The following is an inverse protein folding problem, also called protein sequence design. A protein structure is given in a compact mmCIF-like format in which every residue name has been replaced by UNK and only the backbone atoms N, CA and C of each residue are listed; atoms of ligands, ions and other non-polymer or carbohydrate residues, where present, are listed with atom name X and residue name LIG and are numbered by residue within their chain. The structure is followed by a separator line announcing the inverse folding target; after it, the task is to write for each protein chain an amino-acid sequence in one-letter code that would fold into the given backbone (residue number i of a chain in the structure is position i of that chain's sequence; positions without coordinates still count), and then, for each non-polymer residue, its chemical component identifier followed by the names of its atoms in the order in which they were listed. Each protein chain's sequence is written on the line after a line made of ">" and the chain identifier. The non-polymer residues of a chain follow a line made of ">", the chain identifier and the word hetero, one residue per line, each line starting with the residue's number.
data_IF_525280925388
#
_entry.id   IF_525280925388
#
_cell.length_a   1.000
_cell.length_b   1.000
_cell.length_c   1.000
_cell.angle_alpha   90.00
_cell.angle_beta   90.00
_cell.angle_gamma   90.00
#
_symmetry.space_group_name_H-M   'P 1'
#
loop_
_entity.id
_entity.type
_entity.pdbx_description
1 polymer ?
#
# COMPACT_ATOMS: atom_id res chain seq x y z
N UNK A 1 -8.74 19.04 -19.61
CA UNK A 1 -8.91 17.99 -18.73
C UNK A 1 -7.44 18.49 -17.76
N UNK A 2 -7.46 18.32 -16.56
CA UNK A 2 -5.82 17.87 -16.26
C UNK A 2 -6.15 16.72 -15.68
N UNK A 3 -4.67 16.55 -15.38
CA UNK A 3 -3.29 15.05 -15.59
C UNK A 3 -3.76 14.83 -13.97
N UNK A 4 -3.70 13.28 -13.31
CA UNK A 4 -3.60 13.29 -12.24
C UNK A 4 -2.83 12.07 -12.08
N UNK A 5 -1.70 12.31 -11.01
CA UNK A 5 -0.87 11.21 -11.04
C UNK A 5 -1.07 10.32 -10.04
N UNK A 6 -0.95 9.04 -10.36
CA UNK A 6 -0.79 8.19 -8.78
C UNK A 6 0.21 7.32 -8.59
N UNK A 7 0.70 6.66 -7.99
CA UNK A 7 1.75 6.24 -7.72
C UNK A 7 0.94 4.59 -7.15
N UNK A 8 2.24 3.53 -7.05
CA UNK A 8 2.12 2.37 -6.14
C UNK A 8 3.60 2.24 -5.45
N UNK A 9 3.16 1.95 -3.70
CA UNK A 9 3.34 1.79 -3.06
C UNK A 9 4.25 0.26 -2.63
N UNK A 10 4.64 -0.65 -2.92
CA UNK A 10 5.43 -1.88 -2.07
C UNK A 10 5.27 -2.21 -0.82
N UNK A 11 4.23 -3.05 -0.14
CA UNK A 11 4.09 -3.40 1.20
C UNK A 11 5.84 -4.27 1.79
N UNK A 12 6.82 -4.17 1.50
CA UNK A 12 7.92 -4.56 1.69
C UNK A 12 8.74 -3.78 3.12
N UNK A 13 8.39 -2.89 3.30
CA UNK A 13 9.16 -2.16 4.48
C UNK A 13 8.51 -2.35 5.92
N UNK A 14 9.05 -2.34 6.60
CA UNK A 14 7.91 -2.27 8.18
C UNK A 14 7.37 -0.68 8.45
N UNK A 15 6.40 -0.84 9.12
CA UNK A 15 6.11 0.81 8.72
C UNK A 15 6.66 1.88 9.69
N UNK A 16 7.59 1.36 10.65
CA UNK A 16 8.63 2.16 11.37
C UNK A 16 10.14 2.11 10.51
N UNK A 17 10.37 1.29 9.82
CA UNK A 17 11.42 1.18 8.85
C UNK A 17 11.28 2.19 7.90
N UNK A 18 10.28 3.23 7.39
CA UNK A 18 10.04 4.45 6.30
C UNK A 18 9.16 3.74 5.73
N UNK A 19 8.35 2.58 6.31
CA UNK A 19 6.65 2.26 5.38
C UNK A 19 5.79 3.74 5.41
N UNK A 20 5.75 4.16 7.03
CA UNK A 20 5.18 5.47 7.15
C UNK A 20 5.69 6.64 6.45
N UNK A 21 6.56 7.18 6.56
CA UNK A 21 7.46 7.73 5.66
C UNK A 21 6.93 7.90 4.27
N UNK A 22 7.00 6.98 3.31
CA UNK A 22 6.65 6.47 2.02
C UNK A 22 5.27 7.00 1.80
N UNK A 23 4.07 6.55 2.03
CA UNK A 23 2.90 6.98 2.68
C UNK A 23 2.57 8.30 2.99
N UNK A 24 3.02 9.25 3.71
CA UNK A 24 3.04 10.67 4.02
C UNK A 24 3.81 11.08 2.91
N UNK A 25 4.60 11.13 2.22
CA UNK A 25 6.08 11.44 1.25
C UNK A 25 4.71 11.50 -0.09
N UNK A 26 4.30 10.25 -0.18
CA UNK A 26 3.56 10.25 -1.32
C UNK A 26 2.33 11.20 -1.61
N UNK A 27 1.54 11.74 -0.28
CA UNK A 27 0.57 12.47 -0.05
C UNK A 27 1.17 13.96 -0.35
N UNK A 28 2.23 14.13 0.23
CA UNK A 28 3.24 15.64 0.53
C UNK A 28 3.20 15.70 -1.10
N UNK A 29 4.04 14.89 -1.99
CA UNK A 29 4.29 15.23 -3.20
C UNK A 29 2.98 15.01 -4.39
N UNK A 30 1.71 15.25 -3.70
CA UNK A 30 0.79 15.35 -4.57
C UNK A 30 0.08 14.27 -4.95
N UNK A 31 0.74 13.11 -5.04
CA UNK A 31 -0.32 11.76 -5.76
C UNK A 31 -1.80 12.31 -5.87
N UNK A 32 -2.63 11.64 -6.44
CA UNK A 32 -4.04 11.98 -6.20
C UNK A 32 -4.47 10.50 -5.37
N UNK A 33 -3.85 9.55 -6.13
CA UNK A 33 -4.18 8.04 -5.04
C UNK A 33 -3.04 7.39 -5.34
N UNK A 34 -2.43 6.53 -3.84
CA UNK A 34 -1.61 5.55 -3.57
C UNK A 34 -2.04 4.16 -3.18
N UNK A 35 -1.71 3.02 -4.58
CA UNK A 35 -2.12 1.54 -4.27
C UNK A 35 -0.71 0.98 -3.58
N UNK A 36 -1.22 -0.03 -3.16
CA UNK A 36 -0.42 -0.98 -2.70
C UNK A 36 -1.05 -2.62 -3.35
N UNK A 37 -0.24 -3.41 -3.21
CA UNK A 37 -0.53 -5.13 -4.25
C UNK A 37 -0.97 -5.81 -3.01
N UNK A 38 -2.40 -6.31 -3.04
CA UNK A 38 -3.06 -7.30 -2.79
C UNK A 38 -2.24 -9.16 -2.66
N UNK A 39 -1.19 -9.08 -3.14
CA UNK A 39 -0.06 -10.19 -3.62
C UNK A 39 0.51 -11.05 -1.56
N UNK A 40 0.60 -11.70 -1.87
CA UNK A 40 1.26 -12.66 -0.74
C UNK A 40 2.84 -12.36 -0.87
N UNK A 41 3.61 -12.41 -2.07
CA UNK A 41 5.31 -11.98 -1.99
C UNK A 41 4.94 -11.49 -3.71
N UNK A 42 6.21 -10.74 -3.85
CA UNK A 42 6.92 -10.27 -4.82
C UNK A 42 8.42 -11.09 -4.83
N UNK A 43 8.64 -11.14 -6.51
CA UNK A 43 10.00 -12.17 -6.73
C UNK A 43 11.19 -11.33 -6.30
N UNK A 44 11.55 -10.31 -6.50
CA UNK A 44 12.33 -9.27 -5.83
C UNK A 44 12.67 -8.88 -4.26
N UNK A 45 11.27 -9.15 -3.17
CA UNK A 45 11.61 -9.31 -2.14
C UNK A 45 10.83 -11.08 -1.05
N UNK A 46 11.14 -11.98 -1.91
CA UNK A 46 10.18 -13.20 -1.64
C UNK A 46 11.13 -13.75 -0.64
N UNK A 47 12.46 -13.43 0.40
CA UNK A 47 12.99 -13.16 1.58
C UNK A 47 12.77 -12.62 2.22
N UNK A 48 12.02 -11.77 2.31
CA UNK A 48 11.79 -10.14 3.04
C UNK A 48 10.78 -10.27 3.67
N UNK A 49 10.16 -9.26 4.18
CA UNK A 49 8.65 -9.39 4.19
C UNK A 49 7.57 -8.55 3.54
N UNK A 50 6.66 -9.51 3.58
CA UNK A 50 5.42 -8.38 2.72
C UNK A 50 4.29 -8.66 3.48
N UNK A 51 3.84 -7.17 3.98
CA UNK A 51 2.66 -6.78 4.82
C UNK A 51 1.00 -7.20 3.62
N UNK A 52 0.20 -7.27 4.19
CA UNK A 52 -0.72 -7.95 3.87
C UNK A 52 -1.60 -6.18 3.32
N UNK A 53 -2.20 -6.35 2.45
CA UNK A 53 -2.86 -5.29 1.79
C UNK A 53 -3.86 -4.32 2.44
N UNK A 54 -4.76 -5.07 3.50
CA UNK A 54 -5.96 -4.48 4.14
C UNK A 54 -5.20 -4.12 5.23
N UNK A 55 -4.19 -4.06 6.32
CA UNK A 55 -3.55 -3.75 7.59
C UNK A 55 -2.68 -2.30 6.46
N UNK A 56 -1.86 -2.88 5.67
CA UNK A 56 -1.29 -1.81 4.89
C UNK A 56 -2.13 -0.75 4.52
N UNK A 57 -2.85 -0.72 3.92
CA UNK A 57 -3.89 0.32 3.72
C UNK A 57 -4.64 1.15 4.76
N UNK A 58 -4.90 0.20 5.97
CA UNK A 58 -5.52 0.90 7.22
C UNK A 58 -4.56 1.72 7.99
N UNK A 59 -3.31 1.58 8.13
CA UNK A 59 -2.44 2.10 8.23
C UNK A 59 -1.71 3.11 7.58
N UNK A 60 -1.77 3.13 6.36
CA UNK A 60 -1.84 4.69 5.74
C UNK A 60 -2.97 5.41 5.90
N UNK A 61 -4.43 4.86 5.92
CA UNK A 61 -5.69 6.00 6.22
C UNK A 61 -5.00 6.88 7.73
N UNK A 62 -4.67 5.81 8.56
CA UNK A 62 -4.18 6.96 9.76
C UNK A 62 -3.41 7.51 9.67
N UNK A 63 -1.90 7.55 8.69
CA UNK A 63 -1.32 8.51 8.56
C UNK A 63 -1.34 9.30 7.74
N UNK A 64 -2.67 9.50 6.70
CA UNK A 64 -2.79 10.60 5.39
C UNK A 64 -3.99 11.28 5.72
N UNK A 65 -4.31 12.74 5.40
CA UNK A 65 -5.81 13.55 5.69
C UNK A 65 -6.25 12.94 3.98
N UNK A 66 -5.72 13.08 2.69
CA UNK A 66 -6.54 13.40 1.83
C UNK A 66 -6.17 12.22 0.43
N UNK A 67 -4.74 11.40 0.89
CA UNK A 67 -4.70 10.92 -0.38
C UNK A 67 -5.40 9.73 -0.55
N UNK A 68 -5.56 9.19 -1.87
CA UNK A 68 -7.01 8.71 -1.85
C UNK A 68 -6.15 7.14 -1.44
N UNK A 69 -6.88 6.21 -1.34
CA UNK A 69 -5.99 4.51 -0.95
C UNK A 69 -6.87 3.26 -1.46
N UNK A 70 -6.16 2.60 -2.28
CA UNK A 70 -6.57 0.89 -2.77
C UNK A 70 -5.79 0.15 -3.46
N UNK A 71 -5.66 -0.87 -3.93
CA UNK A 71 -5.07 -2.16 -4.25
C UNK A 71 -5.20 -1.97 -5.86
N UNK A 72 -3.83 -2.63 -6.18
CA UNK A 72 -3.51 -2.37 -7.37
C UNK A 72 -2.74 -3.86 -8.06
N UNK A 73 -3.21 -4.82 -7.88
CA UNK A 73 -4.69 -5.43 -8.26
C UNK A 73 -5.47 -6.19 -6.69
N UNK A 74 -6.52 -6.21 -6.37
CA UNK A 74 -6.64 -6.68 -6.01
C UNK A 74 -6.73 -8.17 -5.80
N UNK A 75 -6.36 -9.26 -4.82
CA UNK A 75 -6.78 -10.69 -5.52
C UNK A 75 -7.94 -10.93 -5.44
N UNK A 76 -8.42 -12.06 -6.59
CA UNK A 76 -9.88 -12.84 -6.15
C UNK A 76 -9.27 -14.07 -5.65
N UNK A 77 -8.21 -14.12 -5.22
CA UNK A 77 -8.01 -15.92 -4.82
C UNK A 77 -8.41 -15.73 -3.47
N UNK A 78 -9.56 -17.02 -3.19
CA UNK A 78 -9.54 -16.72 -1.49
C UNK A 78 -9.25 -16.49 -0.55
N UNK A 79 -9.17 -15.47 0.20
CA UNK A 79 -8.68 -15.39 1.73
C UNK A 79 -9.40 -16.11 2.32
N UNK A 80 -8.60 -17.16 3.08
CA UNK A 80 -9.03 -18.27 4.25
C UNK A 80 -9.64 -17.16 4.92
N UNK A 81 -11.17 -17.51 5.31
CA UNK A 81 -12.63 -16.68 6.45
C UNK A 81 -10.92 -16.59 7.91
N UNK A 82 -10.13 -16.63 8.27
CA UNK A 82 -9.13 -16.47 9.42
C UNK A 82 -8.21 -15.51 9.35
N UNK A 83 -8.26 -14.86 8.69
CA UNK A 83 -7.87 -13.42 9.32
C UNK A 83 -8.00 -11.82 8.32
N UNK A 84 -8.81 -11.46 9.86
CA UNK A 84 -9.33 -10.26 9.72
C UNK A 84 -8.70 -9.75 10.97
#
# INVERSE_FOLDING_TARGET
>A
MSLRLSTVILPYRRWHEGGRATWVRAEQLGFRTAYTYDHLSWRSFRDGPWFGAVPTLTAAAAATERLRLGTLVTSVKPRSPITA
#
